data_IF_789371910878
#
_entry.id   IF_789371910878
#
_cell.length_a   1.000
_cell.length_b   1.000
_cell.length_c   1.000
_cell.angle_alpha   90.00
_cell.angle_beta   90.00
_cell.angle_gamma   90.00
#
_symmetry.space_group_name_H-M   'P 1'
#
loop_
_entity.id
_entity.type
_entity.pdbx_description
1 polymer ?
#
# COMPACT_ATOMS: atom_id res chain seq x y z
N UNK A 1 9.92 -28.22 -21.72
CA UNK A 1 8.49 -28.43 -21.05
C UNK A 1 7.22 -27.54 -21.69
N UNK A 2 6.28 -28.60 -22.36
CA UNK A 2 5.46 -27.84 -22.97
C UNK A 2 5.21 -28.06 -24.85
N UNK A 3 6.41 -29.39 -25.04
CA UNK A 3 6.50 -29.44 -26.11
C UNK A 3 5.50 -29.96 -27.21
N UNK A 4 5.02 -29.89 -28.02
CA UNK A 4 3.84 -30.50 -28.83
C UNK A 4 4.32 -31.78 -29.67
N UNK A 5 3.82 -33.12 -28.76
CA UNK A 5 4.20 -34.52 -29.14
C UNK A 5 3.29 -34.96 -30.23
N UNK A 6 2.13 -34.30 -29.74
CA UNK A 6 1.12 -34.96 -31.08
C UNK A 6 -0.04 -34.25 -31.20
N UNK A 7 -0.94 -34.23 -32.23
CA UNK A 7 -2.18 -34.14 -32.31
C UNK A 7 -3.42 -34.56 -32.51
N UNK A 8 -4.57 -34.41 -32.12
CA UNK A 8 -6.12 -35.34 -31.80
C UNK A 8 -6.97 -34.46 -32.03
N UNK A 9 -7.54 -35.45 -33.26
CA UNK A 9 -8.88 -34.62 -33.54
C UNK A 9 -10.22 -35.53 -32.53
N UNK A 10 -10.91 -33.88 -32.22
CA UNK A 10 -12.40 -34.63 -30.95
C UNK A 10 -13.18 -34.62 -32.18
N UNK A 11 -13.91 -35.92 -31.82
CA UNK A 11 -15.35 -36.62 -32.57
C UNK A 11 -16.58 -35.35 -33.00
N UNK A 12 -16.46 -34.62 -31.48
CA UNK A 12 -17.37 -33.99 -31.30
C UNK A 12 -16.75 -32.32 -30.76
N UNK A 13 -16.48 -31.29 -31.36
CA UNK A 13 -15.98 -30.24 -31.42
C UNK A 13 -16.26 -28.90 -30.20
N UNK A 14 -18.47 -29.49 -30.53
CA UNK A 14 -18.86 -28.80 -29.88
C UNK A 14 -19.29 -28.82 -28.23
N UNK A 15 -18.51 -30.41 -27.55
CA UNK A 15 -18.53 -30.63 -26.03
C UNK A 15 -17.20 -29.75 -25.44
N UNK A 16 -16.40 -28.90 -26.29
CA UNK A 16 -15.25 -28.20 -25.66
C UNK A 16 -15.94 -26.89 -25.04
N UNK A 17 -16.06 -26.60 -23.86
CA UNK A 17 -15.95 -26.33 -23.04
C UNK A 17 -14.72 -24.79 -22.62
N UNK A 18 -14.90 -23.69 -23.48
CA UNK A 18 -14.58 -22.48 -23.73
C UNK A 18 -14.45 -21.60 -22.13
N UNK A 19 -13.25 -21.61 -21.82
CA UNK A 19 -12.90 -20.41 -20.60
C UNK A 19 -13.45 -19.08 -21.55
N UNK A 20 -14.57 -18.53 -20.71
CA UNK A 20 -14.77 -16.52 -21.46
C UNK A 20 -13.93 -16.04 -20.48
N UNK A 21 -13.34 -15.27 -21.44
CA UNK A 21 -12.53 -13.69 -20.89
C UNK A 21 -13.63 -12.88 -19.98
N UNK A 22 -12.62 -12.29 -19.03
CA UNK A 22 -13.25 -11.43 -17.94
C UNK A 22 -13.21 -9.79 -18.47
N UNK A 23 -15.21 -10.02 -18.93
CA UNK A 23 -15.21 -8.82 -19.65
C UNK A 23 -15.70 -7.57 -18.45
N UNK A 24 -15.66 -7.48 -17.38
CA UNK A 24 -16.04 -6.53 -16.75
C UNK A 24 -14.71 -5.61 -15.73
N UNK A 25 -14.70 -4.31 -15.00
CA UNK A 25 -13.37 -3.67 -14.49
C UNK A 25 -13.85 -4.34 -13.30
N UNK A 26 -12.81 -4.49 -12.26
CA UNK A 26 -12.55 -4.24 -11.11
C UNK A 26 -13.30 -3.18 -10.57
N UNK A 27 -14.00 -3.26 -9.26
CA UNK A 27 -14.35 -2.25 -7.96
C UNK A 27 -13.62 -1.28 -8.20
N UNK A 28 -13.96 0.03 -7.72
CA UNK A 28 -12.86 0.74 -7.05
C UNK A 28 -12.69 0.86 -5.99
N UNK A 29 -11.64 -0.32 -5.50
CA UNK A 29 -10.38 -0.24 -4.44
C UNK A 29 -10.19 0.87 -3.64
N UNK A 30 -10.66 0.80 -2.92
CA UNK A 30 -9.89 2.08 -1.80
C UNK A 30 -8.13 1.74 -1.55
N UNK A 31 -7.77 2.89 -0.64
CA UNK A 31 -6.08 1.97 -0.51
C UNK A 31 -6.56 0.88 0.24
N UNK A 32 -5.57 0.07 -0.11
CA UNK A 32 -5.17 -1.43 0.91
C UNK A 32 -4.95 -1.20 2.12
N UNK A 33 -4.54 -0.03 2.91
CA UNK A 33 -4.62 0.14 4.38
C UNK A 33 -5.13 1.80 4.07
N UNK A 34 -6.15 1.75 5.56
CA UNK A 34 -6.38 3.23 5.81
C UNK A 34 -5.56 3.88 6.16
N UNK A 35 -4.78 4.84 5.28
CA UNK A 35 -4.02 5.75 5.78
C UNK A 35 -4.89 7.21 5.84
N UNK A 36 -5.31 7.16 7.38
CA UNK A 36 -5.79 9.11 7.49
C UNK A 36 -4.77 9.99 6.85
N UNK A 37 -6.11 11.17 5.98
CA UNK A 37 -5.14 12.23 5.67
C UNK A 37 -3.82 12.68 6.61
N UNK A 38 -3.76 12.48 7.75
CA UNK A 38 -3.03 13.11 8.66
C UNK A 38 -1.71 12.87 8.40
N UNK A 39 -0.81 14.04 8.38
CA UNK A 39 0.57 14.29 7.79
C UNK A 39 1.47 13.57 8.11
N UNK A 40 1.40 12.60 9.74
CA UNK A 40 2.63 11.44 9.95
C UNK A 40 2.17 10.53 9.27
N UNK A 41 0.99 10.37 9.17
CA UNK A 41 0.74 8.61 8.48
C UNK A 41 0.48 8.69 7.39
N UNK A 42 0.50 9.98 6.49
CA UNK A 42 1.21 10.12 5.22
C UNK A 42 2.85 10.15 4.68
N UNK A 43 3.28 10.82 5.80
CA UNK A 43 4.74 11.27 6.13
C UNK A 43 5.43 9.32 5.81
N UNK A 44 4.65 8.75 6.92
CA UNK A 44 4.90 7.27 7.16
C UNK A 44 5.18 6.27 5.93
N UNK A 45 4.09 6.68 5.03
CA UNK A 45 3.43 5.69 4.10
C UNK A 45 4.37 6.19 3.16
N UNK A 46 5.16 7.32 2.47
CA UNK A 46 5.59 7.71 1.62
C UNK A 46 7.08 7.48 2.14
N UNK A 47 7.47 7.14 3.34
CA UNK A 47 9.25 6.93 3.67
C UNK A 47 8.95 5.47 3.59
N UNK A 48 7.92 4.81 3.91
CA UNK A 48 7.82 3.40 3.89
C UNK A 48 8.20 2.86 1.83
N UNK A 49 7.31 4.10 1.43
CA UNK A 49 7.37 3.74 -0.09
C UNK A 49 8.68 4.24 -0.68
N UNK A 50 9.35 5.17 -0.07
CA UNK A 50 10.56 5.48 -0.51
C UNK A 50 11.67 4.34 -0.21
N UNK A 51 11.75 3.40 0.92
CA UNK A 51 12.83 2.42 1.51
C UNK A 51 12.09 1.55 0.40
N UNK A 52 11.17 0.92 -0.40
CA UNK A 52 10.39 -0.06 -1.00
C UNK A 52 10.98 -0.22 -2.38
N UNK A 53 11.08 1.06 -2.93
CA UNK A 53 11.91 2.09 -4.37
C UNK A 53 13.69 1.31 -4.16
N UNK A 54 13.91 1.67 -3.00
CA UNK A 54 15.43 1.17 -2.50
C UNK A 54 15.66 -0.15 -2.65
N UNK A 55 14.72 -0.95 -1.74
CA UNK A 55 14.64 -2.37 -2.12
C UNK A 55 14.16 -3.05 -3.25
N UNK A 56 14.20 -2.04 -4.40
CA UNK A 56 13.83 -2.51 -5.62
C UNK A 56 12.44 -2.92 -6.11
N UNK A 57 11.28 -2.63 -5.51
CA UNK A 57 10.04 -2.49 -6.03
C UNK A 57 8.95 -1.45 -6.40
N UNK A 58 8.66 -1.09 -7.69
CA UNK A 58 8.24 -0.29 -7.97
C UNK A 58 6.76 0.33 -7.58
N UNK A 59 7.50 1.73 -7.66
CA UNK A 59 6.80 2.76 -7.16
C UNK A 59 6.65 4.16 -8.57
N UNK A 60 5.85 4.83 -7.84
CA UNK A 60 6.10 6.15 -8.59
C UNK A 60 6.72 6.99 -7.68
N UNK A 61 7.91 6.84 -8.19
CA UNK A 61 9.08 7.71 -7.43
C UNK A 61 9.04 9.76 -7.38
N UNK A 62 8.12 10.33 -8.53
CA UNK A 62 8.11 11.34 -8.63
C UNK A 62 6.92 11.76 -7.39
N UNK A 63 5.50 11.17 -7.37
CA UNK A 63 4.76 11.26 -6.62
C UNK A 63 5.39 10.99 -4.57
N UNK A 64 6.25 9.99 -4.64
CA UNK A 64 6.62 9.13 -3.33
C UNK A 64 7.76 10.72 -2.88
N UNK A 65 8.42 11.10 -3.70
CA UNK A 65 9.24 12.36 -3.49
C UNK A 65 8.64 13.42 -2.87
N UNK A 66 7.31 13.86 -3.93
CA UNK A 66 6.82 14.99 -3.92
C UNK A 66 5.82 15.40 -2.34
N UNK A 67 5.05 13.73 -2.07
CA UNK A 67 4.60 13.68 -0.72
C UNK A 67 5.38 13.49 0.30
N UNK A 68 6.56 13.17 0.28
CA UNK A 68 7.58 13.15 1.23
C UNK A 68 7.95 14.38 2.21
N UNK A 69 8.33 15.24 1.18
CA UNK A 69 8.94 16.72 0.90
C UNK A 69 7.69 17.49 1.99
N UNK A 70 6.39 17.34 1.39
CA UNK A 70 5.33 18.04 1.31
C UNK A 70 4.26 17.92 2.71
N UNK A 71 4.93 16.58 3.57
CA UNK A 71 5.23 16.02 4.67
C UNK A 71 6.15 16.72 5.57
N UNK A 72 7.26 16.50 5.35
CA UNK A 72 8.42 17.17 5.97
C UNK A 72 8.24 18.45 6.16
N UNK A 73 7.54 19.69 5.10
CA UNK A 73 7.44 20.38 5.34
C UNK A 73 6.73 20.98 6.11
N UNK A 74 5.53 20.12 6.88
CA UNK A 74 4.05 20.95 7.44
C UNK A 74 4.78 20.80 8.93
N UNK A 75 4.45 21.80 9.83
CA UNK A 75 4.63 22.13 10.87
C UNK A 75 4.26 21.50 12.05
N UNK A 76 3.24 20.70 11.83
CA UNK A 76 2.30 19.62 12.29
C UNK A 76 2.88 18.22 12.75
N UNK A 77 3.41 17.56 11.34
CA UNK A 77 4.17 16.49 11.67
C UNK A 77 4.82 16.24 12.90
N UNK A 78 5.71 16.79 13.39
CA UNK A 78 6.36 16.46 14.87
C UNK A 78 5.15 16.27 16.08
N UNK A 79 4.34 17.01 16.29
CA UNK A 79 3.55 17.28 17.16
C UNK A 79 2.44 15.77 17.07
N UNK A 80 1.89 16.04 16.08
CA UNK A 80 1.00 14.39 15.39
C UNK A 80 1.99 13.33 16.00
N UNK A 81 3.28 12.97 15.53
CA UNK A 81 3.89 11.90 15.67
C UNK A 81 4.23 11.68 17.18
N UNK A 82 4.32 12.76 17.81
CA UNK A 82 4.82 12.87 19.00
C UNK A 82 3.07 12.02 20.05
N UNK A 83 1.73 12.95 19.41
CA UNK A 83 0.50 12.28 19.47
C UNK A 83 0.31 10.88 19.69
N UNK A 84 0.71 10.43 18.53
CA UNK A 84 0.72 9.00 18.35
C UNK A 84 1.71 7.86 19.13
N UNK A 85 2.71 8.55 19.32
CA UNK A 85 3.63 7.63 19.77
C UNK A 85 3.25 7.45 21.39
N UNK A 86 2.58 8.72 22.31
CA UNK A 86 2.39 9.03 23.18
C UNK A 86 0.62 8.32 23.45
N UNK A 87 0.06 8.66 22.48
CA UNK A 87 -1.21 7.90 22.72
C UNK A 87 -0.92 6.18 23.13
N UNK A 88 0.08 5.48 22.67
CA UNK A 88 -0.02 4.35 23.00
C UNK A 88 0.48 4.30 24.78
N UNK A 89 1.49 5.34 24.50
CA UNK A 89 2.46 5.04 26.13
C UNK A 89 1.65 5.22 27.18
N UNK A 90 0.77 6.72 26.67
CA UNK A 90 0.04 7.65 27.87
C UNK A 90 -0.50 6.48 29.02
N UNK A 91 -0.72 4.99 28.81
CA UNK A 91 -1.57 4.58 29.72
C UNK A 91 -0.10 3.52 30.63
N UNK A 92 0.78 3.89 30.37
CA UNK A 92 2.13 2.84 30.98
C UNK A 92 3.11 3.88 31.51
N UNK A 93 3.02 5.43 30.89
CA UNK A 93 3.52 6.30 32.13
C UNK A 93 3.35 6.85 33.41
N UNK A 94 4.47 6.87 34.06
CA UNK A 94 3.92 7.14 35.33
C UNK A 94 3.47 8.84 35.31
N UNK A 95 2.18 8.79 36.30
CA UNK A 95 1.39 10.04 36.07
C UNK A 95 1.84 11.85 36.34
N UNK A 96 3.27 11.51 37.03
CA UNK A 96 3.88 12.84 37.29
C UNK A 96 4.57 13.00 35.75
N UNK A 97 5.56 12.21 35.16
CA UNK A 97 5.66 12.45 33.70
C UNK A 97 4.54 12.84 32.66
N UNK A 98 3.61 12.51 33.20
CA UNK A 98 2.07 12.07 32.11
C UNK A 98 1.94 14.24 31.72
N UNK A 99 1.62 14.39 32.92
CA UNK A 99 1.06 15.52 33.59
C UNK A 99 1.87 17.12 33.14
N UNK A 100 3.25 16.77 33.04
CA UNK A 100 3.87 17.90 32.87
C UNK A 100 4.43 18.01 31.44
#
# INVERSE_FOLDING_TARGET
>A
AGELIARLELDDPSAVRKAELFHGSFPILGPPTAISGKVHQRCAASLNAACMILAGYEHNIDEVIQNLLNCLDSPELPFLQWQECLSVLATRLPKDLRNE
#
